data_IF_698587061648
#
_entry.id   IF_698587061648
#
_cell.length_a   1.000
_cell.length_b   1.000
_cell.length_c   1.000
_cell.angle_alpha   90.00
_cell.angle_beta   90.00
_cell.angle_gamma   90.00
#
_symmetry.space_group_name_H-M   'P 1'
#
loop_
_entity.id
_entity.type
_entity.pdbx_description
1 polymer ?
#
# COMPACT_ATOMS: atom_id res chain seq x y z
N UNK A 1 0.84 -0.65 8.93
CA UNK A 1 0.86 -0.02 7.60
C UNK A 1 0.45 -1.01 7.24
N UNK A 2 -0.59 -0.98 5.67
CA UNK A 2 -1.58 -2.02 5.34
C UNK A 2 -1.02 -1.23 3.65
N UNK A 3 -1.92 -2.22 2.57
CA UNK A 3 -1.75 -1.83 1.61
C UNK A 3 -2.35 -0.34 1.05
N UNK A 4 -3.56 -0.01 1.68
CA UNK A 4 -4.35 1.25 1.33
C UNK A 4 -3.00 2.46 2.04
N UNK A 5 -2.13 2.43 3.04
CA UNK A 5 -1.19 3.11 3.30
C UNK A 5 -0.19 3.51 2.08
N UNK A 6 0.30 2.70 1.56
CA UNK A 6 1.49 2.09 0.75
C UNK A 6 0.59 2.75 -0.50
N UNK A 7 -0.18 2.48 -0.68
CA UNK A 7 -1.01 3.28 -2.12
C UNK A 7 -0.80 4.88 -1.80
N UNK A 8 -0.96 5.18 -0.41
CA UNK A 8 -1.57 6.20 -0.26
C UNK A 8 -0.23 7.00 -0.24
N UNK A 9 0.94 6.89 0.33
CA UNK A 9 2.41 6.95 0.50
C UNK A 9 2.87 7.52 -1.04
N UNK A 10 2.58 6.61 -2.08
CA UNK A 10 3.20 7.37 -3.64
C UNK A 10 2.05 8.72 -4.07
N UNK A 11 1.21 8.90 -3.35
CA UNK A 11 0.30 10.35 -3.66
C UNK A 11 0.55 11.33 -2.37
N UNK A 12 0.58 10.52 -1.44
CA UNK A 12 0.60 12.04 0.14
C UNK A 12 2.02 12.90 -0.17
N UNK A 13 1.37 14.15 0.16
CA UNK A 13 2.35 15.05 0.61
C UNK A 13 2.19 15.65 2.12
N UNK A 14 3.26 16.49 2.85
CA UNK A 14 3.08 17.15 4.25
C UNK A 14 1.87 18.05 3.95
N UNK A 15 1.05 18.06 4.58
CA UNK A 15 -0.22 18.89 5.09
C UNK A 15 -1.35 18.49 4.47
N UNK A 16 -1.28 17.25 3.84
CA UNK A 16 -2.78 16.93 2.48
C UNK A 16 -3.75 16.00 4.04
N UNK A 17 -5.11 16.33 4.23
CA UNK A 17 -5.64 16.08 4.94
C UNK A 17 -6.39 14.58 4.51
N UNK A 18 -6.27 13.48 5.05
CA UNK A 18 -6.85 12.09 4.80
C UNK A 18 -8.01 12.13 5.80
N UNK A 19 -9.17 11.31 5.33
CA UNK A 19 -10.03 10.74 5.76
C UNK A 19 -10.26 9.34 5.65
N UNK A 20 -10.26 8.71 7.14
CA UNK A 20 -10.26 7.31 7.01
C UNK A 20 -11.62 6.79 7.24
N UNK A 21 -12.88 6.13 6.89
CA UNK A 21 -13.46 5.23 7.15
C UNK A 21 -13.17 3.59 7.49
N UNK A 22 -13.33 3.29 8.78
CA UNK A 22 -12.84 2.31 8.62
C UNK A 22 -14.10 0.89 8.50
N UNK A 23 -15.24 1.15 8.45
CA UNK A 23 -16.31 0.47 7.86
C UNK A 23 -17.23 1.27 7.00
N UNK A 24 -16.42 1.30 5.80
CA UNK A 24 -17.12 1.73 4.64
C UNK A 24 -18.69 0.98 4.43
N UNK A 25 -18.44 -0.30 4.59
CA UNK A 25 -19.86 -1.35 4.02
C UNK A 25 -21.25 -1.16 5.17
N UNK A 26 -20.89 -0.26 6.41
CA UNK A 26 -21.82 0.19 7.09
C UNK A 26 -22.30 1.47 7.27
N UNK A 27 -23.72 1.87 7.40
CA UNK A 27 -24.35 2.86 7.76
C UNK A 27 -23.85 3.51 8.58
N UNK A 28 -23.77 4.37 9.14
CA UNK A 28 -23.81 5.14 11.21
C UNK A 28 -25.11 4.50 11.51
N UNK A 29 -26.00 4.49 11.41
CA UNK A 29 -27.09 3.37 12.43
C UNK A 29 -26.96 2.44 12.54
N UNK A 30 -26.31 1.37 11.87
CA UNK A 30 -25.60 0.10 11.77
C UNK A 30 -24.95 0.01 12.86
N UNK A 31 -23.43 0.77 12.15
CA UNK A 31 -22.60 0.34 13.43
C UNK A 31 -22.47 1.24 14.58
N UNK A 32 -23.73 2.05 15.09
CA UNK A 32 -23.98 2.21 16.56
C UNK A 32 -25.00 1.18 16.85
N UNK A 33 -25.63 0.06 16.14
CA UNK A 33 -26.42 -0.86 16.32
C UNK A 33 -25.14 -1.73 17.23
N UNK A 34 -24.51 -2.06 16.16
CA UNK A 34 -23.60 -2.98 16.62
C UNK A 34 -23.07 -2.84 17.95
N UNK A 35 -22.80 -1.24 17.92
CA UNK A 35 -21.72 -0.88 19.17
C UNK A 35 -22.53 -1.33 20.18
N UNK A 36 -23.65 -0.71 20.58
CA UNK A 36 -24.87 -1.22 21.62
C UNK A 36 -24.90 -2.58 21.41
N UNK A 37 -25.21 -2.96 20.89
CA UNK A 37 -25.00 -5.15 20.65
C UNK A 37 -24.26 -5.54 21.44
N UNK A 38 -22.81 -5.00 21.32
CA UNK A 38 -21.35 -5.73 21.88
C UNK A 38 -21.12 -5.08 23.54
N UNK A 39 -22.14 -4.07 23.93
CA UNK A 39 -21.77 -3.31 24.88
C UNK A 39 -22.26 -4.05 26.22
N UNK A 40 -23.69 -4.61 25.75
CA UNK A 40 -24.22 -5.68 26.31
C UNK A 40 -23.84 -7.33 26.50
N UNK A 41 -22.58 -7.71 25.54
CA UNK A 41 -22.28 -9.15 25.59
C UNK A 41 -20.65 -9.32 26.28
N UNK A 42 -20.03 -8.38 25.64
CA UNK A 42 -18.21 -8.53 25.84
C UNK A 42 -17.65 -6.89 26.45
N UNK A 43 -17.97 -5.84 25.43
CA UNK A 43 -17.55 -4.64 25.61
C UNK A 43 -17.37 -3.58 24.23
N UNK A 44 -18.12 -2.62 24.23
CA UNK A 44 -18.42 -1.87 23.63
C UNK A 44 -17.64 -1.92 21.82
N UNK A 45 -16.25 -2.22 21.87
CA UNK A 45 -15.33 -2.10 21.17
C UNK A 45 -14.46 -3.16 20.86
N UNK A 46 -15.08 -4.33 21.49
CA UNK A 46 -14.36 -5.93 21.42
C UNK A 46 -14.90 -7.18 20.35
N UNK A 47 -13.59 -6.67 19.78
CA UNK A 47 -13.51 -7.55 18.46
C UNK A 47 -13.90 -6.47 16.77
N UNK A 48 -14.14 -5.26 17.38
CA UNK A 48 -14.68 -4.02 16.34
C UNK A 48 -13.33 -3.04 15.99
N UNK A 49 -12.31 -2.68 17.26
CA UNK A 49 -10.92 -2.47 16.60
C UNK A 49 -9.67 -2.80 17.36
N UNK A 50 -8.90 -2.60 17.30
CA UNK A 50 -7.63 -2.65 17.57
C UNK A 50 -7.78 -2.18 19.23
N UNK A 51 -7.47 -3.25 20.17
CA UNK A 51 -7.20 -2.96 21.67
C UNK A 51 -6.82 -1.40 22.30
N UNK A 52 -5.87 -0.84 21.06
CA UNK A 52 -5.17 0.76 21.01
C UNK A 52 -5.97 1.51 21.06
N UNK A 53 -6.72 1.24 20.25
CA UNK A 53 -8.24 2.27 20.04
C UNK A 53 -9.25 2.77 21.04
N UNK A 54 -9.60 1.88 21.72
CA UNK A 54 -10.26 1.39 22.66
C UNK A 54 -10.56 2.51 23.72
N UNK A 55 -9.14 3.19 24.45
CA UNK A 55 -9.39 4.47 24.99
C UNK A 55 -9.40 5.74 24.28
N UNK A 56 -9.59 5.45 22.92
CA UNK A 56 -9.25 7.19 22.22
C UNK A 56 -10.88 6.86 22.19
N UNK A 57 -11.70 5.52 21.68
CA UNK A 57 -13.46 5.89 21.39
C UNK A 57 -13.89 5.95 22.77
N UNK A 58 -13.23 5.45 23.79
CA UNK A 58 -14.14 5.76 24.92
C UNK A 58 -14.05 6.85 25.50
N UNK A 59 -13.18 8.04 24.89
CA UNK A 59 -13.06 9.53 25.34
C UNK A 59 -13.90 10.33 23.93
N UNK A 60 -14.07 9.89 23.21
CA UNK A 60 -14.98 10.73 21.99
C UNK A 60 -16.82 10.84 22.56
N UNK A 61 -17.02 12.20 22.21
CA UNK A 61 -18.72 12.07 22.27
C UNK A 61 -19.21 11.23 21.21
N UNK A 62 -18.93 11.26 19.84
CA UNK A 62 -19.44 10.19 18.93
C UNK A 62 -18.65 9.15 18.20
N UNK A 63 -18.84 8.35 19.01
CA UNK A 63 -17.73 7.01 18.37
C UNK A 63 -17.73 6.58 17.01
N UNK A 64 -19.24 6.61 16.37
CA UNK A 64 -19.48 6.05 15.22
C UNK A 64 -18.94 7.58 14.29
N UNK A 65 -19.09 8.54 14.49
CA UNK A 65 -18.26 9.79 13.38
C UNK A 65 -16.98 9.74 13.42
N UNK A 66 -16.47 9.43 14.52
CA UNK A 66 -14.90 8.84 15.00
C UNK A 66 -14.44 7.71 13.66
N UNK A 67 -15.53 6.87 13.73
CA UNK A 67 -15.22 5.37 13.42
C UNK A 67 -15.37 5.33 11.46
N UNK A 68 -16.03 6.10 11.04
CA UNK A 68 -16.71 6.72 10.15
C UNK A 68 -15.99 7.60 9.31
N UNK A 69 -15.31 8.71 10.16
CA UNK A 69 -14.70 10.01 9.29
C UNK A 69 -13.93 10.46 10.25
N UNK A 70 -12.53 9.58 10.66
CA UNK A 70 -11.37 10.39 11.09
C UNK A 70 -10.85 11.03 10.26
N UNK A 71 -10.34 12.59 10.38
CA UNK A 71 -9.29 13.30 10.15
C UNK A 71 -8.35 12.57 10.33
N UNK A 72 -7.33 13.12 9.17
CA UNK A 72 -5.40 13.07 9.98
C UNK A 72 -4.97 13.74 8.96
N UNK A 73 -3.79 15.04 9.53
CA UNK A 73 -2.96 15.52 8.56
C UNK A 73 -1.75 14.83 8.21
N UNK A 74 -1.52 14.82 7.09
CA UNK A 74 -0.08 13.55 6.69
C UNK A 74 0.84 14.90 7.25
N UNK A 75 2.23 14.42 8.10
CA UNK A 75 2.76 14.89 8.66
C UNK A 75 4.30 15.06 7.84
N UNK A 76 5.05 13.91 7.45
CA UNK A 76 5.56 13.36 6.63
C UNK A 76 5.62 12.12 5.95
N UNK A 77 6.53 11.14 5.19
CA UNK A 77 6.65 10.11 4.69
C UNK A 77 8.03 9.78 5.91
N UNK A 78 7.82 8.75 6.36
CA UNK A 78 8.90 8.04 6.28
C UNK A 78 10.08 7.86 5.80
N UNK A 79 11.40 7.52 5.58
CA UNK A 79 12.62 7.48 5.47
C UNK A 79 12.93 6.45 4.61
N UNK A 80 13.78 6.35 4.01
CA UNK A 80 13.67 5.32 2.52
C UNK A 80 14.17 3.91 3.73
N UNK A 81 14.54 3.96 4.57
CA UNK A 81 15.06 2.76 5.63
C UNK A 81 13.39 2.12 5.73
N UNK A 82 12.47 2.74 5.55
CA UNK A 82 11.02 2.23 5.69
C UNK A 82 10.11 1.85 4.29
N UNK A 83 11.48 2.23 3.07
CA UNK A 83 10.16 2.04 1.93
C UNK A 83 10.21 0.88 1.72
N UNK A 84 9.40 -0.05 1.30
CA UNK A 84 8.88 -1.61 0.47
C UNK A 84 9.71 -1.72 -0.82
N UNK A 85 9.07 -0.36 -1.58
CA UNK A 85 9.74 -0.26 -3.38
C UNK A 85 10.09 0.85 -3.52
N UNK A 86 11.28 1.15 -4.20
CA UNK A 86 10.81 3.16 -4.76
C UNK A 86 10.71 2.84 -5.78
N UNK A 87 10.19 3.92 -6.35
CA UNK A 87 9.52 4.62 -7.68
C UNK A 87 10.86 5.49 -8.41
N UNK A 88 10.87 5.40 -9.74
CA UNK A 88 11.46 5.39 -10.14
C UNK A 88 12.34 4.59 -10.88
N UNK A 89 13.57 4.65 -11.36
CA UNK A 89 14.39 3.80 -12.23
C UNK A 89 14.86 4.40 -13.63
N UNK A 90 15.41 3.37 -14.18
CA UNK A 90 15.63 3.46 -15.64
C UNK A 90 14.23 2.91 -16.41
N UNK A 91 14.07 4.21 -17.75
CA UNK A 91 12.67 4.18 -18.14
C UNK A 91 12.69 2.87 -19.33
N UNK A 92 11.23 2.04 -19.21
CA UNK A 92 11.16 1.14 -20.06
C UNK A 92 11.76 0.99 -21.13
N UNK A 93 10.73 2.20 -22.00
CA UNK A 93 11.28 2.90 -23.22
C UNK A 93 12.19 2.89 -24.06
N UNK A 94 13.33 2.51 -23.41
CA UNK A 94 14.82 2.26 -23.62
C UNK A 94 15.12 1.19 -23.59
N UNK A 95 14.60 0.43 -23.76
CA UNK A 95 14.68 -1.30 -23.57
C UNK A 95 13.72 -1.94 -25.06
N UNK A 96 14.08 -3.22 -25.45
CA UNK A 96 13.48 -3.72 -26.11
C UNK A 96 12.94 -4.83 -25.42
N UNK A 97 11.83 -5.69 -25.78
CA UNK A 97 11.06 -6.89 -25.32
C UNK A 97 11.77 -7.66 -24.17
N UNK A 98 13.32 -7.84 -24.94
CA UNK A 98 14.07 -8.73 -24.02
C UNK A 98 14.77 -7.66 -22.85
N UNK A 99 14.23 -6.49 -22.36
CA UNK A 99 15.00 -5.82 -21.73
C UNK A 99 16.31 -5.90 -22.06
N UNK A 100 17.13 -5.62 -23.43
CA UNK A 100 18.11 -5.32 -23.81
C UNK A 100 17.84 -3.61 -23.99
N UNK A 101 18.89 -3.06 -23.48
CA UNK A 101 18.79 -1.61 -23.55
C UNK A 101 19.43 -1.07 -24.96
N UNK A 102 19.60 -0.10 -25.14
CA UNK A 102 19.61 0.64 -26.88
C UNK A 102 21.17 0.11 -27.31
N UNK A 103 21.86 0.02 -25.81
CA UNK A 103 23.35 -0.33 -26.48
C UNK A 103 23.19 -1.98 -25.81
N UNK A 104 24.17 -1.76 -27.38
CA UNK A 104 24.17 -3.64 -27.07
C UNK A 104 24.47 -3.91 -26.28
N UNK A 105 24.12 -5.42 -26.02
CA UNK A 105 24.42 -6.60 -24.65
C UNK A 105 24.19 -6.01 -23.51
N UNK A 106 23.54 -5.12 -22.97
CA UNK A 106 23.32 -4.29 -22.21
C UNK A 106 21.91 -4.80 -21.78
N UNK A 107 21.60 -5.30 -20.18
CA UNK A 107 20.37 -5.79 -20.01
C UNK A 107 20.32 -5.12 -18.75
N UNK A 108 18.74 -5.01 -18.43
CA UNK A 108 18.34 -4.43 -16.94
C UNK A 108 16.81 -5.21 -16.48
N UNK A 109 16.89 -5.55 -15.08
CA UNK A 109 15.66 -6.40 -14.81
C UNK A 109 15.21 -5.87 -13.35
N UNK A 110 13.97 -6.25 -12.94
CA UNK A 110 13.49 -5.96 -11.96
C UNK A 110 13.17 -4.47 -11.39
N UNK A 111 13.92 -4.18 -10.17
CA UNK A 111 13.09 -2.62 -9.19
C UNK A 111 14.11 -1.44 -10.08
N UNK A 112 15.82 -1.94 -10.39
CA UNK A 112 16.05 -0.67 -11.03
C UNK A 112 15.59 -0.01 -12.21
N UNK A 113 14.41 -1.06 -12.97
CA UNK A 113 13.15 -0.29 -14.24
C UNK A 113 12.29 0.75 -13.61
N UNK A 114 11.83 1.63 -14.31
CA UNK A 114 11.04 2.47 -13.91
C UNK A 114 9.46 1.68 -14.27
N UNK A 115 9.32 0.53 -12.95
CA UNK A 115 8.30 -0.19 -13.11
C UNK A 115 7.83 -0.38 -11.74
N UNK A 116 7.02 -0.08 -11.14
CA UNK A 116 6.35 -0.39 -9.98
C UNK A 116 5.10 -0.93 -9.96
N UNK A 117 4.98 -2.29 -9.45
CA UNK A 117 3.68 -3.01 -9.15
C UNK A 117 2.69 -2.75 -8.02
N UNK A 118 1.54 -2.93 -7.89
CA UNK A 118 0.96 -3.02 -6.90
C UNK A 118 1.27 -3.97 -5.48
N UNK A 119 0.99 -3.46 -4.04
CA UNK A 119 1.29 -4.26 -3.24
C UNK A 119 0.38 -5.52 -3.30
N UNK A 120 1.53 -6.49 -3.24
CA UNK A 120 0.82 -8.46 -3.00
C UNK A 120 2.06 -8.78 -4.18
N UNK A 121 3.17 -9.03 -4.01
CA UNK A 121 4.32 -9.22 -4.48
C UNK A 121 4.52 -9.20 -6.09
N UNK A 122 3.94 -8.70 -6.81
CA UNK A 122 4.19 -7.79 -8.12
C UNK A 122 5.47 -7.67 -8.19
N UNK A 123 6.18 -6.48 -7.75
CA UNK A 123 7.71 -6.46 -7.81
C UNK A 123 8.05 -7.76 -8.16
N UNK A 124 8.33 -8.51 -6.60
CA UNK A 124 8.94 -9.71 -6.75
C UNK A 124 9.18 -10.49 -8.14
N UNK A 125 7.61 -10.60 -8.53
CA UNK A 125 7.10 -11.51 -10.02
C UNK A 125 7.99 -11.05 -10.90
N UNK A 126 7.85 -9.86 -11.68
CA UNK A 126 8.44 -8.92 -12.19
C UNK A 126 9.94 -9.05 -12.27
N UNK A 127 10.39 -8.88 -11.53
CA UNK A 127 11.74 -8.88 -11.40
C UNK A 127 12.04 -10.53 -11.55
N UNK A 128 11.35 -11.19 -10.94
CA UNK A 128 11.54 -13.03 -11.53
C UNK A 128 11.51 -13.20 -12.99
N UNK A 129 10.41 -12.42 -13.44
CA UNK A 129 10.02 -12.56 -15.07
C UNK A 129 10.94 -11.90 -15.52
N UNK A 130 11.27 -10.72 -15.55
CA UNK A 130 12.67 -9.76 -16.29
C UNK A 130 13.70 -10.57 -16.64
N UNK A 131 14.22 -11.15 -15.57
CA UNK A 131 15.12 -11.62 -15.56
C UNK A 131 15.14 -13.10 -16.36
N UNK A 132 14.05 -14.18 -16.36
CA UNK A 132 13.94 -15.27 -16.97
C UNK A 132 13.98 -14.84 -18.62
N UNK A 133 13.03 -13.37 -19.20
CA UNK A 133 13.33 -12.80 -20.11
C UNK A 133 14.54 -12.74 -20.88
N UNK A 134 15.45 -12.06 -20.39
CA UNK A 134 16.91 -11.88 -20.71
C UNK A 134 17.52 -13.56 -20.55
N UNK A 135 17.60 -13.96 -19.60
CA UNK A 135 17.76 -15.66 -19.97
C UNK A 135 18.03 -16.16 -21.04
N UNK A 136 16.33 -16.12 -21.33
CA UNK A 136 15.76 -16.73 -22.31
C UNK A 136 16.81 -16.36 -23.93
N UNK A 137 16.50 -14.68 -24.25
CA UNK A 137 17.47 -14.19 -24.89
C UNK A 137 18.91 -14.28 -25.31
N UNK A 138 19.87 -14.19 -23.97
CA UNK A 138 21.26 -14.53 -24.06
C UNK A 138 21.66 -15.76 -24.32
N UNK A 139 20.85 -16.75 -23.92
CA UNK A 139 20.55 -18.54 -24.14
C UNK A 139 21.31 -18.54 -25.81
N UNK A 140 20.41 -18.09 -26.30
CA UNK A 140 20.30 -17.98 -27.78
C UNK A 140 21.46 -17.68 -28.22
N UNK A 141 22.17 -16.25 -28.20
CA UNK A 141 23.46 -15.92 -28.37
C UNK A 141 24.58 -17.18 -28.13
N UNK A 142 24.34 -17.92 -26.99
CA UNK A 142 25.82 -18.79 -26.71
C UNK A 142 25.37 -19.98 -27.46
N UNK A 143 24.42 -20.46 -28.16
CA UNK A 143 24.86 -21.77 -29.00
C UNK A 143 25.22 -21.42 -30.35
#
# INVERSE_FOLDING_TARGET
SGIAVMVLSRYARPGDQIVCDFYPEFTDQELYSIIRTLQTMSGPYDGLVHPKLVPILENQKNPVSFLKHLELTVKELRGEEFAQADLGGLMISNFNESFEFSYPHLYATGEILDITGDCGGYNIHFALASAYSVFKEVSKTIQ
#
